data_IF_867434184929
#
_entry.id   IF_867434184929
#
_cell.length_a   1.000
_cell.length_b   1.000
_cell.length_c   1.000
_cell.angle_alpha   90.00
_cell.angle_beta   90.00
_cell.angle_gamma   90.00
#
_symmetry.space_group_name_H-M   'P 1'
#
loop_
_entity.id
_entity.type
_entity.pdbx_description
1 polymer ?
#
# COMPACT_ATOMS: atom_id res chain seq x y z
N UNK A 1 -6.14 -7.11 25.25
CA UNK A 1 -5.54 -7.41 26.19
C UNK A 1 -5.27 -6.87 27.71
N UNK A 2 -6.03 -5.07 27.78
CA UNK A 2 -6.06 -4.64 28.62
C UNK A 2 -7.10 -5.44 29.61
N UNK A 3 -8.21 -6.04 29.27
CA UNK A 3 -9.32 -6.49 29.78
C UNK A 3 -8.82 -7.72 30.24
N UNK A 4 -7.60 -8.63 30.01
CA UNK A 4 -7.14 -10.06 30.59
C UNK A 4 -5.74 -9.56 31.15
N UNK A 5 -5.89 -8.53 31.77
CA UNK A 5 -5.24 -8.44 33.06
C UNK A 5 -3.73 -8.53 32.96
N UNK A 6 -2.98 -7.85 31.80
CA UNK A 6 -1.41 -7.71 31.46
C UNK A 6 -1.41 -5.96 31.56
N UNK A 7 0.08 -5.92 32.45
CA UNK A 7 0.00 -4.86 32.68
C UNK A 7 0.40 -3.60 31.82
N UNK A 8 -0.05 -2.82 31.42
CA UNK A 8 0.18 -1.09 30.97
C UNK A 8 1.37 -0.40 31.03
N UNK A 9 2.20 -0.59 29.99
CA UNK A 9 3.69 0.16 29.83
C UNK A 9 3.79 0.99 29.62
N UNK A 10 4.20 2.43 29.72
CA UNK A 10 4.49 3.57 28.53
C UNK A 10 5.09 3.36 27.05
N UNK A 11 5.75 2.46 27.35
CA UNK A 11 6.13 1.50 25.63
C UNK A 11 5.12 1.29 24.85
N UNK A 12 4.12 0.60 25.21
CA UNK A 12 3.18 0.13 24.63
C UNK A 12 2.20 1.62 23.84
N UNK A 13 2.55 2.53 24.39
CA UNK A 13 1.93 4.18 23.43
C UNK A 13 2.75 3.65 22.09
N UNK A 14 3.88 3.64 22.00
CA UNK A 14 4.16 3.19 21.01
C UNK A 14 3.51 2.09 19.32
N UNK A 15 2.60 1.12 20.25
CA UNK A 15 2.27 0.14 19.46
C UNK A 15 1.20 0.62 17.93
N UNK A 16 0.77 2.08 18.64
CA UNK A 16 -0.36 2.31 17.57
C UNK A 16 0.14 2.85 16.12
N UNK A 17 1.28 3.62 16.74
CA UNK A 17 2.12 4.47 15.64
C UNK A 17 2.73 2.72 14.30
N UNK A 18 3.33 2.03 14.98
CA UNK A 18 3.62 0.89 14.60
C UNK A 18 2.63 -0.19 13.92
N UNK A 19 1.49 -0.22 13.92
CA UNK A 19 0.82 -0.55 13.34
C UNK A 19 0.04 -0.02 11.80
N UNK A 20 -0.03 1.23 12.59
CA UNK A 20 0.07 2.04 11.71
C UNK A 20 0.65 2.04 10.44
N UNK A 21 2.19 2.13 10.58
CA UNK A 21 2.95 1.83 9.78
C UNK A 21 2.70 0.62 8.37
N UNK A 22 3.22 -0.54 9.64
CA UNK A 22 2.59 -1.58 8.59
C UNK A 22 1.87 -1.63 7.93
N UNK A 23 0.09 -1.70 8.54
CA UNK A 23 -0.22 -1.81 7.73
C UNK A 23 -1.15 -0.41 6.63
N UNK A 24 -0.25 0.96 6.43
CA UNK A 24 -0.18 1.60 5.38
C UNK A 24 0.47 0.73 4.22
N UNK A 25 1.84 0.37 4.78
CA UNK A 25 2.91 -0.51 3.29
C UNK A 25 2.07 -1.66 3.09
N UNK A 26 0.98 -2.12 3.69
CA UNK A 26 0.32 -3.54 2.81
C UNK A 26 -0.96 -2.68 2.39
N UNK A 27 -1.59 -1.93 2.49
CA UNK A 27 -2.30 -0.98 2.10
C UNK A 27 -1.86 -0.54 0.11
N UNK A 28 -1.21 0.22 0.37
CA UNK A 28 0.06 0.98 -0.32
C UNK A 28 0.26 -0.41 -1.27
N UNK A 29 0.60 -1.43 -1.77
CA UNK A 29 0.89 -2.86 -1.99
C UNK A 29 -0.43 -3.13 -2.76
N UNK A 30 -1.65 -3.35 -1.91
CA UNK A 30 -3.12 -3.74 -2.45
C UNK A 30 -3.02 -2.60 -3.42
N UNK A 31 -3.72 -1.28 -3.19
CA UNK A 31 -3.72 -0.30 -4.11
C UNK A 31 -3.08 -0.03 -5.40
N UNK A 32 -1.64 -0.55 -5.18
CA UNK A 32 -0.77 -0.53 -6.06
C UNK A 32 -1.16 -1.59 -7.27
N UNK A 33 -1.00 -2.79 -7.00
CA UNK A 33 -1.91 -3.36 -7.83
C UNK A 33 -3.57 -3.52 -8.60
N UNK A 34 -4.30 -2.98 -7.68
CA UNK A 34 -5.65 -2.83 -8.37
C UNK A 34 -5.36 -2.00 -9.05
N UNK A 35 -4.64 -0.56 -9.22
CA UNK A 35 -4.44 0.48 -9.84
C UNK A 35 -3.62 0.20 -11.65
N UNK A 36 -3.21 -1.12 -11.66
CA UNK A 36 -2.72 -2.05 -12.81
C UNK A 36 -3.27 -2.93 -13.39
N UNK A 37 -4.30 -3.61 -12.81
CA UNK A 37 -5.45 -4.45 -13.03
C UNK A 37 -6.25 -3.57 -14.35
N UNK A 38 -6.42 -3.74 -15.17
CA UNK A 38 -7.24 -3.77 -16.41
C UNK A 38 -8.99 -3.41 -16.22
N UNK A 39 -9.10 -1.95 -16.03
CA UNK A 39 -10.44 -1.56 -15.55
C UNK A 39 -11.79 -1.93 -16.45
N UNK A 40 -11.35 -2.63 -17.66
CA UNK A 40 -12.42 -2.68 -19.14
C UNK A 40 -13.14 -4.25 -18.17
N UNK A 41 -12.32 -5.09 -17.21
CA UNK A 41 -12.92 -5.95 -17.23
C UNK A 41 -13.67 -5.97 -16.02
N UNK A 42 -14.81 -7.49 -15.59
CA UNK A 42 -15.31 -7.76 -14.44
C UNK A 42 -14.80 -7.07 -12.96
N UNK A 43 -15.55 -6.17 -12.36
CA UNK A 43 -15.15 -6.29 -10.79
C UNK A 43 -13.94 -7.15 -10.06
N UNK A 44 -15.02 -8.36 -10.02
CA UNK A 44 -14.65 -9.94 -9.80
C UNK A 44 -12.92 -10.15 -10.03
N UNK A 45 -12.85 -10.13 -11.41
CA UNK A 45 -11.30 -10.39 -12.30
C UNK A 45 -10.29 -9.63 -11.66
N UNK A 46 -10.90 -7.75 -11.25
CA UNK A 46 -10.11 -6.89 -11.06
C UNK A 46 -9.31 -7.63 -9.84
N UNK A 47 -10.56 -7.31 -8.90
CA UNK A 47 -10.11 -7.93 -7.84
C UNK A 47 -9.11 -8.84 -7.78
N UNK A 48 -9.63 -10.65 -8.33
CA UNK A 48 -8.91 -11.67 -8.37
C UNK A 48 -7.45 -11.18 -8.78
N UNK A 49 -7.45 -10.52 -10.11
CA UNK A 49 -6.08 -10.13 -10.35
C UNK A 49 -5.08 -9.81 -9.46
N UNK A 50 -5.86 -8.23 -8.26
CA UNK A 50 -4.93 -7.74 -7.51
C UNK A 50 -4.79 -8.59 -6.61
N UNK A 51 -5.64 -9.38 -5.92
CA UNK A 51 -4.88 -10.44 -4.77
C UNK A 51 -4.31 -10.89 -5.68
N UNK A 52 -4.04 -11.93 -6.64
CA UNK A 52 -3.08 -12.77 -7.24
C UNK A 52 -1.70 -11.87 -6.98
N UNK A 53 -1.76 -11.39 -7.25
CA UNK A 53 -0.17 -10.16 -7.63
C UNK A 53 0.28 -9.24 -5.91
N UNK A 54 -0.98 -8.90 -5.04
CA UNK A 54 -0.70 -8.22 -4.12
C UNK A 54 -0.62 -9.00 -2.84
N UNK A 55 -1.34 -10.57 -3.12
CA UNK A 55 -1.75 -11.31 -1.84
C UNK A 55 0.02 -12.32 -1.07
N UNK A 56 0.17 -12.24 -2.03
CA UNK A 56 1.96 -13.05 -1.82
C UNK A 56 2.53 -12.51 -0.63
N UNK A 57 2.61 -11.20 -1.54
CA UNK A 57 4.00 -9.94 -0.76
C UNK A 57 3.00 -9.35 0.87
N UNK A 58 1.87 -9.16 0.74
CA UNK A 58 1.30 -8.86 1.83
C UNK A 58 1.60 -10.37 3.36
N UNK A 59 1.40 -11.34 2.65
CA UNK A 59 1.36 -12.20 3.70
C UNK A 59 2.73 -12.55 4.15
N UNK A 60 3.92 -12.12 3.32
CA UNK A 60 5.16 -12.34 3.43
C UNK A 60 5.09 -11.40 4.52
N UNK A 61 5.09 -9.93 3.88
CA UNK A 61 5.72 -9.06 4.82
C UNK A 61 4.71 -8.98 6.44
N UNK A 62 3.42 -9.65 6.39
CA UNK A 62 3.19 -10.01 7.64
C UNK A 62 3.53 -11.29 8.83
N UNK A 63 3.61 -12.72 8.02
CA UNK A 63 4.94 -13.13 8.44
C UNK A 63 6.05 -13.10 8.91
N UNK A 64 6.66 -12.31 7.92
CA UNK A 64 7.97 -11.97 8.91
C UNK A 64 7.78 -10.64 9.94
N UNK A 65 6.55 -9.66 10.11
CA UNK A 65 6.69 -8.56 11.25
C UNK A 65 6.29 -9.89 12.39
N UNK A 66 5.38 -10.89 12.16
CA UNK A 66 5.10 -11.71 13.69
C UNK A 66 6.41 -12.23 13.82
N UNK A 67 7.02 -13.27 12.77
CA UNK A 67 8.27 -13.98 13.31
C UNK A 67 9.67 -12.66 14.09
N UNK A 68 9.88 -11.56 13.61
CA UNK A 68 10.36 -10.39 14.14
C UNK A 68 10.28 -9.66 15.70
N UNK A 69 8.29 -9.30 15.71
CA UNK A 69 7.75 -9.24 17.14
C UNK A 69 8.12 -10.42 17.84
N UNK A 70 7.46 -11.88 17.34
CA UNK A 70 8.01 -13.40 18.36
C UNK A 70 9.37 -13.18 19.03
N UNK A 71 10.35 -12.94 17.96
CA UNK A 71 12.17 -12.99 18.31
C UNK A 71 12.18 -11.79 19.39
N UNK A 72 11.51 -10.69 19.53
CA UNK A 72 11.24 -9.65 20.30
C UNK A 72 11.22 -9.62 21.90
N UNK A 73 9.72 -11.07 21.97
CA UNK A 73 9.13 -11.94 23.31
C UNK A 73 10.18 -12.89 24.21
N UNK A 74 11.35 -13.01 23.56
CA UNK A 74 12.79 -13.22 24.15
C UNK A 74 13.84 -12.33 24.65
N UNK A 75 13.50 -11.48 24.49
CA UNK A 75 14.53 -10.57 25.43
C UNK A 75 14.06 -10.52 26.49
N UNK A 76 15.36 -10.59 27.25
CA UNK A 76 15.18 -10.11 28.41
C UNK A 76 14.87 -9.67 29.59
N UNK A 77 14.44 -8.53 29.03
CA UNK A 77 14.07 -7.18 29.08
C UNK A 77 12.28 -7.32 28.97
N UNK A 78 11.62 -7.17 29.97
CA UNK A 78 10.07 -7.35 30.71
C UNK A 78 9.41 -6.38 30.32
N UNK A 79 10.12 -5.15 29.91
CA UNK A 79 9.54 -3.79 29.43
C UNK A 79 8.71 -4.58 27.76
N UNK A 80 10.27 -4.41 26.96
CA UNK A 80 9.95 -4.94 25.80
C UNK A 80 9.24 -6.58 25.25
N UNK A 81 9.74 -6.75 26.06
CA UNK A 81 9.00 -8.67 25.90
C UNK A 81 6.98 -8.70 25.68
N UNK A 82 6.62 -7.35 27.03
CA UNK A 82 5.47 -7.08 26.30
C UNK A 82 5.40 -6.67 25.38
N UNK A 83 5.89 -5.44 25.24
CA UNK A 83 5.33 -4.22 23.53
C UNK A 83 5.52 -5.29 22.69
N UNK A 84 6.42 -6.34 22.50
CA UNK A 84 6.68 -7.12 21.24
C UNK A 84 5.21 -8.12 21.35
N UNK A 85 4.79 -8.55 22.55
CA UNK A 85 3.62 -9.57 22.55
C UNK A 85 2.02 -8.93 22.16
N UNK A 86 2.00 -7.84 22.72
CA UNK A 86 0.89 -6.45 22.44
C UNK A 86 0.71 -6.49 20.93
N UNK A 87 2.48 -6.03 20.24
CA UNK A 87 2.55 -5.61 18.60
C UNK A 87 2.23 -6.39 17.71
N UNK A 88 2.95 -8.57 18.61
CA UNK A 88 2.25 -9.72 17.52
C UNK A 88 0.82 -9.91 17.32
N UNK A 89 0.17 -9.78 18.39
CA UNK A 89 -1.33 -9.64 18.60
C UNK A 89 -1.67 -8.75 17.51
N UNK A 90 -1.22 -7.39 17.94
CA UNK A 90 -1.98 -6.11 17.19
C UNK A 90 -1.60 -6.51 15.15
N UNK A 91 -0.48 -6.83 15.35
CA UNK A 91 -0.52 -7.21 13.34
C UNK A 91 -0.90 -8.36 13.36
N UNK A 92 -1.20 -9.37 13.56
CA UNK A 92 -1.77 -10.64 13.19
C UNK A 92 -3.08 -10.09 12.78
N UNK A 93 -3.61 -9.26 14.13
CA UNK A 93 -5.62 -9.08 13.86
C UNK A 93 -5.32 -7.47 12.56
N UNK A 94 -4.56 -6.98 12.11
CA UNK A 94 -4.34 -6.09 11.31
C UNK A 94 -4.25 -6.89 10.15
N UNK A 95 -3.88 -7.80 10.10
CA UNK A 95 -3.26 -8.68 8.73
C UNK A 95 -4.85 -9.33 8.60
N UNK A 96 -5.47 -10.04 9.10
CA UNK A 96 -6.70 -10.16 9.20
C UNK A 96 -8.07 -9.34 8.33
N UNK A 97 -7.44 -7.83 9.03
CA UNK A 97 -8.30 -7.13 9.04
C UNK A 97 -8.37 -6.96 7.52
N UNK A 98 -6.89 -6.11 7.07
CA UNK A 98 -6.35 -6.05 5.95
C UNK A 98 -6.36 -6.80 4.72
N UNK A 99 -6.57 -8.53 5.23
CA UNK A 99 -7.03 -8.97 3.77
C UNK A 99 -8.87 -9.07 3.90
N UNK A 100 -9.52 -9.01 4.55
CA UNK A 100 -10.85 -9.37 4.56
C UNK A 100 -11.57 -7.96 4.71
N UNK A 101 -11.36 -6.81 5.68
CA UNK A 101 -11.87 -5.56 5.33
C UNK A 101 -11.52 -4.97 4.63
N UNK A 102 -10.47 -4.53 4.77
CA UNK A 102 -9.58 -3.32 3.42
C UNK A 102 -10.59 -4.04 2.24
N UNK A 103 -9.81 -4.96 1.81
CA UNK A 103 -10.33 -5.68 0.38
C UNK A 103 -12.36 -5.70 0.31
N UNK A 104 -12.83 -5.43 0.92
CA UNK A 104 -14.45 -5.68 0.78
C UNK A 104 -14.63 -4.05 0.67
N UNK A 105 -13.53 -2.89 1.44
CA UNK A 105 -13.91 -1.45 1.68
C UNK A 105 -13.48 -1.07 -0.20
N UNK A 106 -12.09 -1.51 -0.79
CA UNK A 106 -12.07 -1.18 -1.79
C UNK A 106 -12.52 -1.79 -2.81
N UNK A 107 -13.64 -3.06 -2.73
CA UNK A 107 -14.28 -3.02 -3.72
C UNK A 107 -15.93 -2.57 -4.14
N UNK A 108 -16.17 -1.95 -2.09
CA UNK A 108 -16.70 -1.27 -2.66
C UNK A 108 -17.20 0.30 -3.47
N UNK A 109 -15.32 0.67 -2.76
CA UNK A 109 -15.11 1.78 -3.67
C UNK A 109 -14.94 1.44 -5.00
N UNK A 110 -14.18 0.65 -5.72
CA UNK A 110 -14.53 0.56 -6.95
C UNK A 110 -15.84 0.58 -7.79
N UNK A 111 -16.70 -0.70 -7.00
CA UNK A 111 -18.21 -0.66 -7.16
C UNK A 111 -18.62 1.11 -7.49
N UNK A 112 -18.95 2.02 -6.21
CA UNK A 112 -19.07 3.19 -6.71
C UNK A 112 -18.35 4.10 -7.49
N UNK A 113 -17.51 3.89 -8.06
CA UNK A 113 -16.44 4.76 -9.21
C UNK A 113 -16.83 4.22 -9.96
N UNK A 114 -17.66 2.80 -11.00
CA UNK A 114 -18.45 1.94 -11.46
C UNK A 114 -19.83 2.58 -11.92
N UNK A 115 -20.62 2.56 -10.62
CA UNK A 115 -21.38 3.00 -10.15
C UNK A 115 -22.11 4.63 -9.72
N UNK A 116 -21.42 5.46 -11.00
CA UNK A 116 -22.08 7.07 -10.13
C UNK A 116 -23.52 6.95 -10.19
N UNK A 117 -24.22 6.30 -9.12
CA UNK A 117 -25.51 6.90 -8.65
C UNK A 117 -25.60 8.09 -7.90
N UNK A 118 -25.95 8.62 -8.65
CA UNK A 118 -25.98 10.22 -8.24
C UNK A 118 -26.90 10.72 -7.14
N UNK A 119 -26.14 10.50 -5.51
CA UNK A 119 -26.71 11.12 -4.73
C UNK A 119 -28.12 12.16 -5.06
N UNK A 120 -29.25 12.11 -5.07
CA UNK A 120 -30.17 13.05 -4.81
C UNK A 120 -30.15 13.81 -3.21
N UNK A 121 -28.72 14.91 -3.56
CA UNK A 121 -28.45 16.18 -2.58
C UNK A 121 -28.57 17.17 -3.51
N UNK A 122 -30.13 17.77 -3.22
CA UNK A 122 -30.30 19.14 -3.84
C UNK A 122 -29.19 19.55 -2.55
N UNK A 123 -28.64 20.55 -2.81
CA UNK A 123 -27.60 21.56 -2.45
C UNK A 123 -26.62 21.09 -1.17
N UNK A 124 -25.26 20.69 -2.04
CA UNK A 124 -24.24 20.88 -1.30
C UNK A 124 -23.63 21.29 -2.25
N UNK A 125 -22.27 22.71 -1.55
CA UNK A 125 -21.40 23.42 -2.72
C UNK A 125 -20.86 22.40 -2.72
N UNK A 126 -20.52 22.52 -4.67
CA UNK A 126 -19.65 21.49 -5.46
C UNK A 126 -18.26 21.91 -5.36
N UNK A 127 -17.54 21.14 -3.81
CA UNK A 127 -16.50 20.59 -4.13
C UNK A 127 -16.17 19.56 -4.74
N UNK A 128 -16.69 17.93 -4.23
CA UNK A 128 -16.38 16.76 -4.70
C UNK A 128 -16.09 16.58 -6.38
N UNK A 129 -17.03 17.37 -7.08
CA UNK A 129 -16.58 17.18 -8.44
C UNK A 129 -15.62 17.79 -8.91
N UNK A 130 -14.34 19.01 -8.75
CA UNK A 130 -12.99 19.43 -8.89
C UNK A 130 -11.79 18.56 -9.08
N UNK A 131 -12.30 18.03 -7.61
CA UNK A 131 -11.21 17.05 -7.41
C UNK A 131 -11.20 15.42 -7.68
N UNK A 132 -12.07 14.60 -8.14
CA UNK A 132 -12.64 13.76 -9.17
C UNK A 132 -11.92 14.09 -10.69
N UNK A 133 -12.79 14.98 -11.09
CA UNK A 133 -11.99 15.68 -12.03
C UNK A 133 -10.64 15.49 -12.19
N UNK A 134 -10.21 16.08 -11.64
CA UNK A 134 -8.51 16.49 -11.18
C UNK A 134 -7.78 15.26 -11.11
N UNK A 135 -8.51 13.95 -10.44
CA UNK A 135 -7.87 12.65 -10.26
C UNK A 135 -8.06 11.87 -11.89
N UNK A 136 -8.97 12.09 -11.92
CA UNK A 136 -8.84 11.34 -13.30
C UNK A 136 -8.47 11.91 -14.32
N UNK A 137 -8.30 13.01 -14.47
CA UNK A 137 -7.52 14.12 -15.34
C UNK A 137 -5.50 13.96 -15.11
N UNK A 138 -5.53 13.49 -14.24
CA UNK A 138 -4.24 13.05 -14.12
C UNK A 138 -3.85 11.38 -14.30
N UNK A 139 -4.68 10.88 -14.17
CA UNK A 139 -4.61 9.43 -14.51
C UNK A 139 -3.98 9.20 -16.18
N UNK A 140 -4.97 10.48 -17.32
CA UNK A 140 -5.43 10.06 -18.75
C UNK A 140 -4.38 11.22 -19.21
N UNK A 141 -3.35 12.02 -19.00
CA UNK A 141 -2.26 12.67 -19.69
C UNK A 141 -0.92 11.98 -19.79
N UNK A 142 -0.59 11.57 -21.06
CA UNK A 142 0.77 10.87 -21.37
C UNK A 142 1.56 11.79 -20.88
N UNK A 143 2.37 11.33 -20.41
CA UNK A 143 3.58 12.10 -19.87
C UNK A 143 4.05 13.31 -20.85
N UNK A 144 3.88 14.60 -20.44
CA UNK A 144 4.26 15.55 -21.61
C UNK A 144 5.46 15.31 -21.81
N UNK A 145 5.51 15.28 -23.20
CA UNK A 145 7.09 15.33 -23.59
C UNK A 145 8.68 16.01 -23.80
N UNK A 146 7.69 17.27 -23.32
CA UNK A 146 8.86 18.20 -22.83
C UNK A 146 8.53 18.73 -21.15
N UNK A 147 7.95 17.74 -19.73
CA UNK A 147 7.77 17.86 -19.57
C UNK A 147 9.09 17.63 -18.24
N UNK A 148 10.07 18.28 -17.00
CA UNK A 148 10.98 18.16 -16.41
C UNK A 148 11.30 16.83 -16.56
N UNK A 149 10.50 15.78 -16.13
CA UNK A 149 10.62 14.35 -15.94
C UNK A 149 11.19 13.53 -17.15
N UNK A 150 10.53 13.89 -18.26
CA UNK A 150 11.08 13.88 -19.59
C UNK A 150 12.57 13.89 -19.87
N UNK A 151 13.01 15.32 -19.38
CA UNK A 151 14.59 15.83 -18.99
C UNK A 151 15.13 15.05 -18.79
N UNK A 152 14.68 14.84 -17.19
CA UNK A 152 15.44 13.88 -16.61
C UNK A 152 15.45 12.37 -17.40
N UNK A 153 14.66 11.92 -18.00
CA UNK A 153 14.26 10.08 -18.32
C UNK A 153 15.55 10.54 -19.35
N UNK A 154 15.40 11.48 -20.17
CA UNK A 154 16.26 11.18 -21.38
C UNK A 154 17.90 11.73 -20.91
N UNK A 155 18.29 12.43 -19.45
CA UNK A 155 19.58 12.45 -19.19
C UNK A 155 19.91 11.09 -18.80
N UNK A 156 19.25 10.75 -17.77
CA UNK A 156 19.06 8.67 -17.33
C UNK A 156 19.74 8.04 -18.69
N UNK A 157 18.80 8.58 -19.34
CA UNK A 157 19.16 7.16 -20.84
C UNK A 157 20.48 7.60 -21.93
N UNK A 158 20.36 8.88 -21.55
CA UNK A 158 21.95 9.36 -22.14
C UNK A 158 23.10 8.79 -21.12
N UNK A 159 23.39 8.62 -20.04
CA UNK A 159 24.12 8.00 -18.93
C UNK A 159 24.10 6.49 -18.84
N UNK A 160 22.79 6.19 -19.32
CA UNK A 160 23.10 4.71 -19.47
C UNK A 160 23.31 3.89 -21.15
N UNK A 161 23.75 4.89 -21.84
CA UNK A 161 24.33 4.94 -23.28
C UNK A 161 26.09 4.93 -22.96
N UNK A 162 26.23 6.40 -22.10
CA UNK A 162 27.75 6.68 -22.50
C UNK A 162 28.37 5.34 -21.52
N UNK A 163 28.04 4.62 -20.32
CA UNK A 163 28.26 3.34 -19.45
C UNK A 163 28.04 2.14 -20.37
N UNK A 164 27.72 2.43 -21.85
CA UNK A 164 27.71 1.13 -22.28
C UNK A 164 28.78 0.84 -23.25
N UNK A 165 29.37 2.05 -23.24
CA UNK A 165 30.91 2.44 -23.85
C UNK A 165 32.05 2.12 -22.92
N UNK A 166 32.48 1.32 -22.82
CA UNK A 166 33.92 1.15 -22.76
C UNK A 166 34.35 -0.04 -22.76
N UNK A 167 34.41 -0.95 -24.03
CA UNK A 167 34.99 -2.20 -24.03
C UNK A 167 34.83 -2.76 -25.70
N UNK A 168 34.64 -2.11 -26.78
CA UNK A 168 34.60 -2.70 -27.80
C UNK A 168 35.60 -1.90 -29.31
N UNK A 169 36.59 -1.30 -28.53
CA UNK A 169 37.10 -1.03 -29.55
C UNK A 169 38.93 -1.18 -29.48
N UNK A 170 39.41 -2.42 -28.81
CA UNK A 170 40.37 -3.00 -28.92
C UNK A 170 40.53 -4.04 -29.48
N UNK A 171 40.28 -4.42 -30.71
CA UNK A 171 40.42 -5.84 -31.19
C UNK A 171 40.02 -5.35 -32.62
N UNK A 172 40.87 -4.56 -33.64
CA UNK A 172 41.20 -4.83 -35.22
C UNK A 172 42.14 -3.74 -35.04
#
# INVERSE_FOLDING_TARGET
>A
MFLLGFPFNSITLVMPFLIIGVGSDDVFIIIHAMRKTDKRRPLEEQIAETMEEAGPSITVTSVTNILSFGIGILTPTPAISLFCLYTCVGVAIDFIYQLTFFVAALVYEEMRILNPEKPPIENLPKEKEIVTAQLSMRSVYPADPDGIVAKYCRILKMWQVQAKLPESQNQR
#
